data_IF_524284203770
#
_entry.id   IF_524284203770
#
_cell.length_a   1.000
_cell.length_b   1.000
_cell.length_c   1.000
_cell.angle_alpha   90.00
_cell.angle_beta   90.00
_cell.angle_gamma   90.00
#
_symmetry.space_group_name_H-M   'P 1'
#
loop_
_entity.id
_entity.type
_entity.pdbx_description
1 polymer ?
#
# COMPACT_ATOMS: atom_id res chain seq x y z
N UNK A 1 11.02 -9.85 -15.72
CA UNK A 1 10.16 -11.26 -16.63
C UNK A 1 8.63 -11.05 -16.83
N UNK A 2 7.84 -10.71 -15.45
CA UNK A 2 6.27 -11.17 -15.73
C UNK A 2 5.76 -10.55 -16.67
N UNK A 3 6.05 -8.60 -16.17
CA UNK A 3 5.42 -7.76 -17.14
C UNK A 3 6.13 -8.16 -18.66
N UNK A 4 7.61 -8.17 -19.43
CA UNK A 4 7.57 -8.28 -20.66
C UNK A 4 7.01 -9.56 -21.21
N UNK A 5 6.71 -10.95 -20.34
CA UNK A 5 5.95 -12.27 -21.08
C UNK A 5 4.44 -11.57 -21.12
N UNK A 6 3.53 -10.99 -20.41
CA UNK A 6 2.46 -11.11 -20.25
C UNK A 6 1.77 -9.36 -19.78
N UNK A 7 2.55 -8.48 -20.06
CA UNK A 7 1.95 -7.37 -20.02
C UNK A 7 1.32 -6.72 -18.35
N UNK A 8 1.57 -7.84 -17.39
CA UNK A 8 1.05 -7.44 -16.18
C UNK A 8 1.66 -7.13 -15.00
N UNK A 9 1.60 -6.01 -14.62
CA UNK A 9 2.40 -5.34 -13.90
C UNK A 9 2.10 -5.34 -12.28
N UNK A 10 2.69 -5.97 -11.67
CA UNK A 10 3.19 -6.04 -10.06
C UNK A 10 3.48 -5.01 -9.20
N UNK A 11 2.93 -4.82 -8.38
CA UNK A 11 3.06 -4.30 -7.38
C UNK A 11 4.36 -5.00 -6.28
N UNK A 12 5.04 -4.21 -5.57
CA UNK A 12 6.19 -4.83 -5.50
C UNK A 12 6.43 -5.45 -4.12
N UNK A 13 5.13 -5.68 -3.68
CA UNK A 13 5.06 -6.92 -2.64
C UNK A 13 4.80 -7.79 -3.28
N UNK A 14 3.42 -7.80 -4.43
CA UNK A 14 3.19 -9.06 -5.27
C UNK A 14 4.06 -9.35 -6.06
N UNK A 15 5.56 -8.39 -6.43
CA UNK A 15 6.86 -9.25 -7.01
C UNK A 15 7.23 -9.97 -6.25
N UNK A 16 7.87 -10.10 -4.97
CA UNK A 16 8.12 -10.36 -3.71
C UNK A 16 7.51 -11.76 -3.43
N UNK A 17 6.54 -11.95 -3.07
CA UNK A 17 5.29 -12.85 -3.23
C UNK A 17 5.43 -13.91 -4.52
N UNK A 18 5.55 -13.66 -5.68
CA UNK A 18 6.14 -14.37 -6.87
C UNK A 18 7.02 -14.55 -7.31
N UNK A 19 8.06 -14.30 -6.58
CA UNK A 19 9.08 -14.67 -6.09
C UNK A 19 9.71 -15.61 -5.23
N UNK A 20 9.48 -15.42 -4.32
CA UNK A 20 9.19 -16.68 -3.17
C UNK A 20 7.98 -17.58 -4.04
N UNK A 21 7.28 -17.99 -4.78
CA UNK A 21 6.48 -18.95 -4.66
C UNK A 21 7.51 -19.86 -5.91
N UNK A 22 8.18 -18.79 -6.81
CA UNK A 22 9.31 -19.43 -7.75
C UNK A 22 10.66 -20.15 -7.23
N UNK A 23 11.04 -19.32 -6.07
CA UNK A 23 11.73 -20.28 -5.24
C UNK A 23 11.16 -21.55 -4.96
N UNK A 24 10.75 -21.60 -4.33
CA UNK A 24 9.16 -22.49 -3.79
C UNK A 24 9.30 -24.04 -4.75
N UNK A 25 8.67 -23.33 -5.90
CA UNK A 25 8.52 -24.06 -7.10
C UNK A 25 9.67 -24.96 -7.62
N UNK A 26 11.39 -24.25 -7.43
CA UNK A 26 12.21 -24.78 -8.17
C UNK A 26 12.84 -25.97 -6.90
N UNK A 27 12.47 -25.50 -5.53
CA UNK A 27 12.78 -26.42 -4.30
C UNK A 27 12.29 -27.81 -4.50
N UNK A 28 10.66 -27.73 -4.69
CA UNK A 28 9.65 -28.82 -4.52
C UNK A 28 9.28 -29.21 -5.82
N UNK A 29 9.88 -29.88 -6.45
CA UNK A 29 9.22 -29.93 -7.96
C UNK A 29 8.41 -31.19 -8.26
N UNK A 30 7.41 -30.77 -9.29
CA UNK A 30 6.06 -31.75 -8.96
C UNK A 30 4.80 -30.43 -9.56
N UNK A 31 3.93 -30.82 -9.96
CA UNK A 31 2.60 -30.01 -9.97
C UNK A 31 1.98 -29.19 -9.14
N UNK A 32 2.56 -28.37 -8.74
CA UNK A 32 1.98 -27.00 -8.44
C UNK A 32 1.04 -26.04 -8.64
N UNK A 33 0.16 -25.77 -8.33
CA UNK A 33 -0.89 -24.75 -8.39
C UNK A 33 -0.77 -23.42 -7.68
N UNK A 34 0.12 -22.38 -7.89
CA UNK A 34 0.31 -20.79 -7.01
C UNK A 34 -0.81 -20.31 -7.01
N UNK A 35 -1.31 -19.88 -5.94
CA UNK A 35 -2.03 -18.74 -5.71
C UNK A 35 -1.40 -17.36 -4.88
N UNK A 36 -1.33 -16.19 -5.53
CA UNK A 36 -0.78 -14.76 -5.00
C UNK A 36 -1.80 -13.74 -4.28
N UNK A 37 -1.67 -13.84 -3.22
CA UNK A 37 -2.62 -12.76 -2.98
C UNK A 37 -1.74 -11.13 -3.12
N UNK A 38 -2.62 -10.03 -4.44
CA UNK A 38 -1.88 -8.74 -4.70
C UNK A 38 -2.76 -7.85 -3.96
N UNK A 39 -2.23 -7.56 -2.56
CA UNK A 39 -3.28 -6.22 -1.94
C UNK A 39 -2.92 -5.17 -1.59
N UNK A 40 -2.52 -4.60 -2.85
CA UNK A 40 -1.94 -3.53 -3.13
C UNK A 40 -1.66 -3.27 -5.01
N UNK A 41 -2.50 -2.09 -5.06
CA UNK A 41 -2.29 -1.59 -6.61
C UNK A 41 -0.81 -1.23 -6.88
N UNK A 42 -0.53 -1.16 -7.85
CA UNK A 42 1.43 -0.53 -8.33
C UNK A 42 1.52 0.84 -8.52
N UNK A 43 0.09 1.41 -8.80
CA UNK A 43 -0.26 2.54 -9.05
C UNK A 43 0.37 3.22 -7.64
N UNK A 44 0.56 2.77 -6.44
CA UNK A 44 0.64 3.34 -4.97
C UNK A 44 2.50 3.82 -5.23
N UNK A 45 2.98 2.94 -5.75
CA UNK A 45 4.55 2.64 -5.43
C UNK A 45 4.88 3.13 -7.60
N UNK A 46 4.04 4.33 -7.94
CA UNK A 46 4.85 4.23 -9.22
C UNK A 46 6.35 4.61 -9.66
N UNK A 47 7.05 5.09 -8.56
CA UNK A 47 8.43 5.82 -8.89
C UNK A 47 9.52 4.87 -8.73
N UNK A 48 8.93 3.73 -8.33
CA UNK A 48 9.22 2.16 -7.79
C UNK A 48 9.39 1.21 -8.71
N UNK A 49 8.08 1.73 -9.37
CA UNK A 49 7.59 0.46 -10.46
C UNK A 49 8.17 0.98 -12.00
N UNK A 50 8.16 2.02 -12.19
CA UNK A 50 8.28 2.79 -13.59
C UNK A 50 10.02 2.77 -13.60
N UNK A 51 10.92 3.07 -12.71
CA UNK A 51 12.23 2.61 -12.33
C UNK A 51 12.77 1.52 -12.57
N UNK A 52 11.71 0.53 -12.05
CA UNK A 52 12.26 -1.06 -12.52
C UNK A 52 12.01 -1.77 -14.09
N UNK A 53 10.89 -0.99 -14.01
CA UNK A 53 10.42 -1.86 -15.47
C UNK A 53 11.01 -0.77 -17.00
N UNK A 54 12.10 0.49 -16.59
CA UNK A 54 12.06 1.32 -17.39
C UNK A 54 11.02 2.00 -18.69
N UNK A 55 9.48 1.94 -18.14
CA UNK A 55 8.44 1.97 -18.88
C UNK A 55 7.36 3.32 -18.35
N UNK A 56 6.57 3.75 -18.27
CA UNK A 56 5.63 4.62 -17.84
C UNK A 56 4.12 3.31 -17.90
N UNK A 57 3.52 3.30 -16.74
CA UNK A 57 2.78 2.16 -16.72
C UNK A 57 1.31 3.40 -16.36
N UNK A 58 0.09 2.54 -16.99
CA UNK A 58 -1.31 3.73 -16.85
C UNK A 58 -1.67 3.67 -15.48
N UNK A 59 -2.09 4.81 -14.90
CA UNK A 59 -2.74 5.28 -13.46
C UNK A 59 -4.30 5.20 -13.90
N UNK A 60 -5.02 4.17 -12.90
CA UNK A 60 -6.51 4.56 -13.15
C UNK A 60 -6.68 5.92 -12.64
N UNK A 61 -7.93 6.35 -13.14
CA UNK A 61 -8.37 7.58 -13.13
C UNK A 61 -9.04 8.47 -11.42
N UNK A 62 -9.61 7.26 -10.85
CA UNK A 62 -9.71 7.59 -9.61
C UNK A 62 -8.49 7.65 -8.73
N UNK A 63 -7.32 7.37 -8.83
CA UNK A 63 -5.86 7.35 -8.26
C UNK A 63 -5.34 8.62 -9.07
N UNK A 64 -4.90 9.13 -10.38
CA UNK A 64 -5.12 10.14 -10.47
C UNK A 64 -5.51 11.16 -10.63
N UNK A 65 -6.61 11.70 -9.85
CA UNK A 65 -7.57 12.45 -9.25
C UNK A 65 -7.09 12.82 -8.02
N UNK A 66 -6.08 11.90 -7.80
CA UNK A 66 -5.49 12.29 -6.01
C UNK A 66 -4.27 12.65 -6.19
N UNK A 67 -3.53 12.82 -7.03
CA UNK A 67 -2.02 13.46 -7.44
C UNK A 67 -1.95 14.79 -6.74
N UNK A 68 -2.69 14.99 -7.49
CA UNK A 68 -2.90 16.84 -7.12
C UNK A 68 -3.77 17.74 -6.10
N UNK A 69 -4.00 16.40 -5.32
CA UNK A 69 -4.78 16.56 -4.30
C UNK A 69 -4.11 16.73 -2.77
N UNK A 70 -3.91 17.94 -2.03
CA UNK A 70 -2.77 17.97 -0.64
C UNK A 70 -3.23 16.77 0.09
N UNK A 71 -1.78 16.26 0.39
CA UNK A 71 -1.63 14.91 1.34
C UNK A 71 -2.32 15.95 2.89
N UNK A 72 -3.15 15.24 3.28
CA UNK A 72 -3.35 15.45 4.66
C UNK A 72 -3.14 14.37 5.41
N UNK A 73 -1.85 14.88 6.65
CA UNK A 73 -1.46 13.59 7.54
C UNK A 73 -0.64 14.87 8.96
N UNK A 74 -0.71 14.26 9.65
CA UNK A 74 0.14 14.64 11.04
C UNK A 74 1.36 13.65 11.06
N UNK A 75 2.33 14.97 10.80
CA UNK A 75 3.66 14.18 10.89
C UNK A 75 4.07 14.04 12.78
N UNK A 76 4.85 12.79 12.52
CA UNK A 76 5.02 12.28 13.85
C UNK A 76 6.29 11.58 13.77
N UNK A 77 7.60 11.53 14.62
CA UNK A 77 8.35 10.64 14.73
C UNK A 77 7.93 9.21 15.12
N UNK A 78 8.52 8.24 15.21
CA UNK A 78 8.41 6.94 14.98
C UNK A 78 8.63 5.94 16.46
N UNK A 79 8.48 7.24 17.60
CA UNK A 79 8.25 6.41 18.90
C UNK A 79 6.84 6.16 19.34
N UNK A 80 6.92 4.94 19.62
CA UNK A 80 5.56 4.19 20.40
C UNK A 80 4.60 5.29 21.37
N UNK A 81 5.60 6.12 22.24
CA UNK A 81 5.42 7.11 23.15
C UNK A 81 4.46 8.07 22.63
N UNK A 82 5.17 8.84 21.18
CA UNK A 82 4.47 9.91 20.64
C UNK A 82 2.88 9.59 20.29
N UNK A 83 2.99 8.27 19.50
CA UNK A 83 1.76 7.91 19.01
C UNK A 83 0.62 7.79 20.04
N UNK A 84 1.03 7.07 21.33
CA UNK A 84 0.21 6.32 21.96
C UNK A 84 -0.39 7.87 22.80
N UNK A 85 0.43 9.01 22.88
CA UNK A 85 0.06 10.47 23.17
C UNK A 85 -0.69 11.34 22.62
N UNK A 86 -0.58 10.92 21.20
CA UNK A 86 -1.53 11.20 19.71
C UNK A 86 -3.20 10.60 20.01
N UNK A 87 -2.73 9.57 19.96
CA UNK A 87 -4.35 8.58 19.99
C UNK A 87 -5.06 8.95 21.60
N UNK A 88 -4.21 9.02 22.75
CA UNK A 88 -5.23 9.74 24.01
C UNK A 88 -5.40 10.36 24.06
N UNK A 89 -4.96 11.71 23.54
CA UNK A 89 -5.52 13.34 23.42
C UNK A 89 -6.11 13.18 22.33
N UNK A 90 -6.76 12.57 21.13
CA UNK A 90 -7.74 12.46 19.76
C UNK A 90 -8.97 12.03 20.68
N UNK A 91 -9.01 10.85 21.42
CA UNK A 91 -9.72 10.63 21.97
C UNK A 91 -10.88 11.26 23.10
N UNK A 92 -10.25 12.13 23.84
CA UNK A 92 -10.66 13.16 24.57
C UNK A 92 -11.14 14.68 23.92
N UNK A 93 -10.58 14.75 23.12
CA UNK A 93 -11.05 15.69 22.58
C UNK A 93 -12.73 15.31 21.51
N UNK A 94 -12.70 14.14 21.03
CA UNK A 94 -13.78 13.86 20.21
C UNK A 94 -15.11 13.19 21.37
N UNK A 95 -14.48 13.01 22.54
CA UNK A 95 -15.35 12.75 23.76
C UNK A 95 -16.01 13.91 24.47
N UNK A 96 -15.25 14.76 24.59
CA UNK A 96 -15.77 16.33 24.54
C UNK A 96 -16.64 17.14 23.64
N UNK A 97 -16.33 17.09 22.92
CA UNK A 97 -17.30 17.30 21.25
C UNK A 97 -18.48 16.26 21.33
N UNK A 98 -18.60 15.34 22.04
CA UNK A 98 -19.73 14.42 22.00
C UNK A 98 -20.88 14.90 23.69
N UNK A 99 -20.14 15.22 24.12
CA UNK A 99 -20.53 15.73 25.49
C UNK A 99 -20.95 17.18 25.33
N UNK A 100 -20.21 17.73 24.53
CA UNK A 100 -20.91 19.37 24.52
C UNK A 100 -21.92 19.40 23.26
N UNK A 101 -22.23 18.51 22.26
CA UNK A 101 -23.59 18.82 21.21
C UNK A 101 -24.64 18.12 22.03
N UNK A 102 -24.60 17.40 22.63
CA UNK A 102 -25.47 16.68 24.02
C UNK A 102 -26.30 17.43 24.72
N UNK A 103 -25.65 18.99 24.89
CA UNK A 103 -26.57 19.91 25.64
C UNK A 103 -27.14 21.26 25.33
N UNK A 104 -27.99 20.59 23.91
CA UNK A 104 -28.77 22.02 22.83
C UNK A 104 -29.82 21.23 22.68
#
# INVERSE_FOLDING_TARGET
DVFARTGYVMCPHTAVAYDGLQQYAAEYPGEITGILLSTAHYAKFLPTVEGTLGVSVPVPARLAELLDKTKKSIPMGTAFAEFKAYLLQSSLEFISFLVSDNRR
#
